data_IF_295160145472
#
_entry.id   IF_295160145472
#
_cell.length_a   1.000
_cell.length_b   1.000
_cell.length_c   1.000
_cell.angle_alpha   90.00
_cell.angle_beta   90.00
_cell.angle_gamma   90.00
#
_symmetry.space_group_name_H-M   'P 1'
#
loop_
_entity.id
_entity.type
_entity.pdbx_description
1 polymer ?
#
# COMPACT_ATOMS: atom_id res chain seq x y z
N UNK A 1 -21.00 -6.59 -2.74
CA UNK A 1 -19.85 -7.34 -3.14
C UNK A 1 -19.66 -8.16 -2.40
N UNK A 2 -19.66 -10.00 -3.05
CA UNK A 2 -19.18 -10.94 -2.28
C UNK A 2 -17.97 -10.96 -2.83
N UNK A 3 -17.28 -11.20 -1.73
CA UNK A 3 -15.71 -11.46 -1.51
C UNK A 3 -15.20 -12.69 -2.06
N UNK A 4 -16.07 -13.72 -2.85
CA UNK A 4 -15.77 -15.44 -2.63
C UNK A 4 -16.59 -15.45 -4.46
N UNK A 5 -16.56 -14.46 -5.05
CA UNK A 5 -16.58 -15.24 -6.73
C UNK A 5 -14.88 -15.36 -7.24
N UNK A 6 -14.53 -16.48 -6.74
CA UNK A 6 -13.01 -16.98 -7.30
C UNK A 6 -13.51 -16.85 -8.61
N UNK A 7 -12.23 -16.62 -9.56
CA UNK A 7 -12.49 -16.82 -11.68
C UNK A 7 -11.63 -18.24 -11.47
N UNK A 8 -11.73 -18.81 -12.35
CA UNK A 8 -11.59 -19.96 -11.95
C UNK A 8 -9.61 -19.83 -12.85
N UNK A 9 -8.75 -20.38 -12.80
CA UNK A 9 -7.10 -19.98 -13.57
C UNK A 9 -7.42 -20.11 -15.19
N UNK A 10 -7.14 -19.16 -15.85
CA UNK A 10 -7.07 -19.09 -16.98
C UNK A 10 -6.25 -19.99 -17.42
N UNK A 11 -5.01 -20.36 -16.95
CA UNK A 11 -3.66 -21.29 -17.65
C UNK A 11 -4.19 -22.56 -16.85
N UNK A 12 -2.90 -23.74 -17.47
CA UNK A 12 -2.92 -24.74 -16.58
C UNK A 12 -1.36 -24.15 -15.74
N UNK A 13 -0.90 -23.61 -15.85
CA UNK A 13 0.33 -23.10 -15.15
C UNK A 13 -0.69 -21.94 -14.54
N UNK A 14 -0.41 -22.42 -13.02
CA UNK A 14 -0.99 -21.58 -12.36
C UNK A 14 -0.24 -21.20 -10.75
N UNK A 15 0.46 -19.94 -10.25
CA UNK A 15 0.93 -20.48 -9.01
C UNK A 15 0.15 -19.85 -7.61
N UNK A 16 -0.08 -20.71 -6.82
CA UNK A 16 -0.95 -20.56 -5.83
C UNK A 16 -0.28 -20.43 -4.25
N UNK A 17 0.22 -19.70 -3.75
CA UNK A 17 0.86 -19.35 -2.82
C UNK A 17 0.62 -18.44 -2.33
N UNK A 18 1.35 -18.05 -0.48
CA UNK A 18 1.19 -17.11 0.41
C UNK A 18 1.88 -16.11 -0.09
N UNK A 19 1.38 -14.92 -0.83
CA UNK A 19 2.24 -13.84 -1.29
C UNK A 19 1.86 -12.64 -1.36
N UNK A 20 3.04 -11.29 -1.29
CA UNK A 20 2.23 -10.04 -1.84
C UNK A 20 3.36 -9.56 -2.74
N UNK A 21 3.18 -9.68 -3.84
CA UNK A 21 3.88 -9.26 -5.11
C UNK A 21 3.71 -8.41 -5.30
N UNK A 22 4.29 -6.96 -5.26
CA UNK A 22 4.49 -6.02 -6.22
C UNK A 22 5.41 -5.15 -7.55
N UNK A 23 4.23 -4.78 -7.70
CA UNK A 23 5.02 -4.44 -9.84
C UNK A 23 5.32 -3.20 -9.22
N UNK A 24 6.63 -2.66 -9.36
CA UNK A 24 7.38 -1.50 -9.58
C UNK A 24 7.32 -1.33 -10.94
N UNK A 25 6.92 -0.54 -12.02
CA UNK A 25 6.95 -0.07 -13.50
C UNK A 25 7.71 1.13 -13.71
N UNK A 26 8.69 1.01 -14.48
CA UNK A 26 9.77 2.39 -15.07
C UNK A 26 8.55 3.05 -16.11
N UNK A 27 8.68 4.65 -15.42
CA UNK A 27 7.36 5.25 -16.38
C UNK A 27 8.69 6.27 -16.94
N UNK A 28 9.77 6.09 -17.37
CA UNK A 28 10.59 6.98 -17.81
C UNK A 28 10.36 7.07 -19.54
N UNK A 29 11.07 7.72 -20.04
CA UNK A 29 11.02 8.01 -21.21
C UNK A 29 11.88 6.93 -21.96
N UNK A 30 12.61 6.25 -21.16
CA UNK A 30 13.74 5.20 -21.67
C UNK A 30 13.07 4.06 -22.20
N UNK A 31 11.57 3.77 -22.39
CA UNK A 31 10.63 3.07 -22.96
C UNK A 31 9.84 3.92 -23.84
N UNK A 32 9.69 3.75 -24.93
CA UNK A 32 8.78 4.53 -25.75
C UNK A 32 7.49 3.76 -25.08
N UNK A 33 6.37 4.89 -25.20
CA UNK A 33 4.85 4.36 -25.66
C UNK A 33 4.77 2.65 -26.05
N UNK A 34 5.04 2.55 -26.78
CA UNK A 34 4.85 1.11 -27.46
C UNK A 34 5.20 -0.01 -26.45
N UNK A 35 6.59 0.18 -26.34
CA UNK A 35 7.55 -0.72 -25.28
C UNK A 35 6.93 -0.70 -23.74
N UNK A 36 6.17 0.60 -23.65
CA UNK A 36 5.43 0.23 -22.22
C UNK A 36 3.93 -0.14 -22.23
N UNK A 37 3.54 -0.31 -23.87
CA UNK A 37 2.77 -1.39 -23.64
C UNK A 37 2.59 -2.84 -23.40
N UNK A 38 3.87 -2.98 -23.88
CA UNK A 38 4.87 -4.69 -24.02
C UNK A 38 4.82 -4.90 -22.40
N UNK A 39 5.65 -3.87 -21.82
CA UNK A 39 5.54 -3.91 -20.85
C UNK A 39 3.86 -4.04 -19.68
N UNK A 40 3.09 -3.26 -20.03
CA UNK A 40 2.04 -4.18 -19.10
C UNK A 40 1.35 -4.97 -19.56
N UNK A 41 1.26 -5.98 -20.90
CA UNK A 41 1.25 -6.85 -21.46
C UNK A 41 1.95 -7.88 -20.71
N UNK A 42 3.47 -7.89 -20.30
CA UNK A 42 3.85 -8.82 -19.67
C UNK A 42 3.27 -8.64 -18.22
N UNK A 43 3.04 -7.83 -17.55
CA UNK A 43 2.23 -7.67 -15.83
C UNK A 43 0.81 -8.35 -15.81
N UNK A 44 0.45 -8.18 -17.02
CA UNK A 44 -1.07 -8.79 -17.45
C UNK A 44 -0.76 -10.24 -16.95
N UNK A 45 0.26 -10.77 -18.26
CA UNK A 45 -0.17 -12.02 -18.70
C UNK A 45 0.67 -12.56 -17.35
N UNK A 46 1.88 -12.22 -16.47
CA UNK A 46 2.31 -12.46 -15.19
C UNK A 46 0.82 -12.80 -14.24
N UNK A 47 0.07 -11.71 -14.22
CA UNK A 47 -1.35 -12.13 -13.33
C UNK A 47 -1.99 -12.91 -13.77
N UNK A 48 -1.98 -12.80 -15.02
CA UNK A 48 -3.53 -14.36 -15.30
C UNK A 48 -2.79 -15.82 -14.94
N UNK A 49 -1.38 -15.43 -14.03
CA UNK A 49 -0.75 -16.63 -13.65
C UNK A 49 -0.52 -16.57 -12.38
N UNK A 50 -1.13 -16.17 -11.72
CA UNK A 50 -1.26 -16.24 -10.26
C UNK A 50 -2.96 -15.87 -9.68
N UNK A 51 -3.06 -17.22 -8.52
CA UNK A 51 -4.08 -17.17 -8.25
C UNK A 51 -4.12 -15.83 -7.02
N UNK A 52 -4.67 -14.64 -7.20
CA UNK A 52 -4.81 -13.40 -6.48
C UNK A 52 -6.24 -13.52 -5.98
N UNK A 53 -5.97 -13.64 -4.65
CA UNK A 53 -6.82 -12.97 -3.62
C UNK A 53 -6.31 -12.58 -2.06
N UNK A 54 -7.24 -12.04 -1.21
CA UNK A 54 -6.52 -11.77 0.14
C UNK A 54 -5.98 -12.84 0.64
N UNK A 55 -6.60 -14.00 0.27
CA UNK A 55 -6.11 -15.38 1.00
C UNK A 55 -4.57 -16.00 0.33
N UNK A 56 -4.56 -15.86 -0.99
CA UNK A 56 -3.42 -16.74 -1.72
C UNK A 56 -2.32 -15.49 -1.92
N UNK A 57 -2.52 -15.15 -3.38
CA UNK A 57 -0.99 -14.09 -3.85
C UNK A 57 -2.25 -12.39 -3.59
N UNK A 58 -1.68 -12.14 -3.01
CA UNK A 58 -2.17 -10.34 -3.19
C UNK A 58 -1.13 -9.24 -4.46
N UNK A 59 -1.39 -8.53 -4.51
CA UNK A 59 -1.20 -7.63 -5.87
C UNK A 59 -1.26 -6.19 -5.92
N UNK A 60 0.47 -5.08 -6.06
CA UNK A 60 -0.10 -4.08 -6.33
C UNK A 60 0.54 -3.87 -7.44
N UNK A 61 0.47 -2.26 -7.88
CA UNK A 61 1.12 -2.23 -9.35
C UNK A 61 1.50 -0.56 -9.02
N UNK A 62 2.70 -0.20 -8.95
CA UNK A 62 3.15 1.35 -8.91
C UNK A 62 3.82 1.67 -10.02
N UNK A 63 3.18 2.79 -10.35
CA UNK A 63 4.44 3.28 -11.70
C UNK A 63 5.13 4.28 -10.93
N UNK A 64 6.68 4.79 -11.54
CA UNK A 64 7.58 5.60 -10.93
C UNK A 64 7.99 6.03 -11.96
N UNK A 65 8.04 7.27 -11.52
CA UNK A 65 9.21 8.17 -12.17
C UNK A 65 9.72 9.35 -11.36
N UNK A 66 9.59 10.93 -11.40
CA UNK A 66 10.64 11.41 -10.39
C UNK A 66 9.63 11.26 -8.79
N UNK A 67 8.11 10.63 -8.89
CA UNK A 67 7.58 10.31 -7.95
C UNK A 67 7.00 8.81 -8.06
N UNK A 68 5.92 8.27 -7.32
CA UNK A 68 5.43 6.92 -7.98
C UNK A 68 3.70 7.06 -7.25
N UNK A 69 3.05 6.45 -8.49
CA UNK A 69 1.73 6.41 -8.89
C UNK A 69 1.44 4.84 -8.79
N UNK A 70 0.68 4.80 -7.27
CA UNK A 70 -0.13 3.52 -6.95
C UNK A 70 -1.32 3.25 -7.83
N UNK A 71 -1.35 2.35 -8.68
CA UNK A 71 -2.61 2.09 -9.59
C UNK A 71 -3.88 1.09 -8.52
N UNK A 72 -2.56 -0.11 -7.79
CA UNK A 72 -3.06 -1.51 -7.04
C UNK A 72 -2.73 -0.85 -5.61
N UNK A 73 -3.40 -1.95 -4.55
CA UNK A 73 -3.00 -1.72 -3.22
C UNK A 73 -3.00 -3.57 -3.04
N UNK A 74 -2.15 -3.91 -2.17
CA UNK A 74 -2.25 -5.02 -1.72
C UNK A 74 -3.75 -5.63 -1.08
N UNK A 75 -3.98 -4.64 -0.11
CA UNK A 75 -5.67 -4.73 -0.22
C UNK A 75 -6.54 -4.73 -0.98
N UNK A 76 -6.68 -4.20 -1.73
CA UNK A 76 -8.13 -4.09 -2.81
C UNK A 76 -8.53 -5.60 -2.91
N UNK A 77 -10.06 -5.42 -2.37
CA UNK A 77 -10.84 -6.49 -2.94
C UNK A 77 -11.58 -6.23 -3.84
N UNK A 78 -10.72 -6.58 -5.09
CA UNK A 78 -11.52 -6.35 -6.72
C UNK A 78 -11.26 -8.03 -7.05
N UNK A 79 -12.18 -7.90 -8.21
CA UNK A 79 -12.24 -9.29 -9.29
C UNK A 79 -10.49 -9.58 -9.78
N UNK A 80 -10.36 -10.65 -9.93
CA UNK A 80 -9.05 -10.41 -10.54
C UNK A 80 -9.17 -10.02 -11.99
N UNK A 81 -9.64 -10.05 -12.76
CA UNK A 81 -10.03 -9.79 -13.99
C UNK A 81 -10.07 -7.70 -14.15
N UNK A 82 -10.94 -7.49 -12.93
CA UNK A 82 -10.59 -6.25 -12.86
C UNK A 82 -9.23 -5.61 -12.37
N UNK A 83 -8.39 -6.22 -11.44
CA UNK A 83 -7.07 -5.76 -11.27
C UNK A 83 -6.53 -5.53 -12.21
N UNK A 84 -6.52 -6.75 -13.62
CA UNK A 84 -5.58 -6.59 -14.67
C UNK A 84 -6.20 -5.70 -15.77
N UNK A 85 -7.74 -5.31 -15.41
CA UNK A 85 -7.88 -4.63 -16.33
C UNK A 85 -7.45 -2.89 -15.95
N UNK A 86 -7.05 -2.73 -14.78
CA UNK A 86 -6.56 -1.73 -14.19
C UNK A 86 -4.90 -1.58 -14.11
N UNK A 87 -4.11 -2.95 -14.10
CA UNK A 87 -2.70 -3.10 -15.21
C UNK A 87 -2.61 -2.67 -16.34
N UNK A 88 -3.91 -2.75 -17.27
CA UNK A 88 -3.95 -2.54 -18.74
C UNK A 88 -3.62 -1.17 -19.05
N UNK A 89 -4.49 -0.36 -18.11
CA UNK A 89 -5.30 0.92 -18.41
C UNK A 89 -3.53 1.87 -17.64
N UNK A 90 -2.59 1.46 -17.00
CA UNK A 90 -1.80 2.22 -16.61
C UNK A 90 -1.29 3.15 -17.76
N UNK A 91 -1.02 4.76 -17.16
CA UNK A 91 -0.68 5.88 -18.41
C UNK A 91 0.81 5.57 -18.20
N UNK A 92 1.09 5.53 -19.67
CA UNK A 92 2.65 5.65 -20.03
C UNK A 92 2.71 6.95 -19.48
N UNK A 93 3.30 7.43 -18.61
CA UNK A 93 4.31 9.11 -18.09
C UNK A 93 5.08 9.73 -18.73
N UNK A 94 6.46 8.65 -19.48
CA UNK A 94 7.40 9.16 -20.42
C UNK A 94 8.17 10.27 -19.85
N UNK A 95 8.10 10.33 -18.21
CA UNK A 95 9.42 10.92 -18.07
C UNK A 95 10.72 11.15 -17.76
N UNK A 96 11.54 12.35 -17.90
CA UNK A 96 12.87 12.59 -18.08
C UNK A 96 13.64 11.33 -16.81
N UNK A 97 12.90 11.47 -16.02
CA UNK A 97 13.56 10.93 -14.62
C UNK A 97 12.66 9.78 -14.52
N UNK A 98 13.06 8.10 -14.04
CA UNK A 98 12.36 7.43 -12.81
C UNK A 98 13.49 6.88 -12.12
N UNK A 99 13.08 7.15 -10.89
CA UNK A 99 13.74 7.19 -9.46
C UNK A 99 13.67 6.01 -8.66
N UNK A 100 14.43 4.69 -8.98
CA UNK A 100 14.22 3.59 -7.97
C UNK A 100 14.72 3.58 -6.62
N UNK A 101 14.91 4.90 -5.99
CA UNK A 101 15.28 5.68 -4.38
C UNK A 101 14.02 5.90 -4.48
N UNK A 102 13.33 6.61 -4.68
CA UNK A 102 12.22 6.93 -4.59
C UNK A 102 11.08 5.52 -4.62
N UNK A 103 11.10 5.23 -5.51
CA UNK A 103 10.32 3.70 -5.88
C UNK A 103 10.15 2.57 -4.65
N UNK A 104 11.50 2.69 -4.48
CA UNK A 104 12.19 1.74 -2.64
C UNK A 104 11.69 2.10 -1.77
N UNK A 105 11.78 3.50 -1.10
CA UNK A 105 10.79 4.26 -0.20
C UNK A 105 9.84 4.38 -0.11
N UNK A 106 9.42 4.42 -1.28
CA UNK A 106 7.59 4.18 -1.07
C UNK A 106 7.41 2.77 -1.34
N UNK A 107 7.13 1.65 -1.26
CA UNK A 107 7.61 0.54 -1.03
C UNK A 107 7.86 -0.18 0.53
N UNK A 108 9.15 0.49 0.77
CA UNK A 108 9.65 0.18 2.06
C UNK A 108 8.08 1.04 3.11
N UNK A 109 8.56 2.37 3.11
CA UNK A 109 7.19 2.99 4.25
C UNK A 109 5.92 3.21 3.86
N UNK A 110 5.22 2.82 2.61
CA UNK A 110 3.80 2.79 2.13
C UNK A 110 3.42 1.40 2.22
N UNK A 111 4.36 1.05 0.86
CA UNK A 111 3.36 -0.60 0.90
C UNK A 111 3.80 -1.67 2.24
N UNK A 112 4.85 -1.44 2.60
CA UNK A 112 5.43 -2.39 3.62
C UNK A 112 5.76 -1.99 5.37
N UNK A 113 5.19 -0.56 4.84
CA UNK A 113 4.93 -0.15 6.64
C UNK A 113 5.02 -0.71 7.39
N UNK A 114 3.74 -1.39 7.62
CA UNK A 114 3.48 -2.09 8.44
C UNK A 114 2.89 -3.86 8.24
N UNK A 115 3.41 -4.65 8.71
CA UNK A 115 3.69 -6.16 8.29
C UNK A 115 2.13 -6.66 8.89
N UNK A 116 1.36 -6.78 8.34
CA UNK A 116 -0.32 -7.57 8.49
C UNK A 116 -0.57 -8.73 8.00
N UNK A 117 0.24 -9.27 7.30
CA UNK A 117 0.96 -10.48 6.37
C UNK A 117 1.57 -11.68 6.76
N UNK A 118 2.40 -11.90 8.15
CA UNK A 118 3.70 -12.07 8.65
C UNK A 118 3.66 -13.58 7.87
N UNK A 119 2.83 -14.16 7.63
CA UNK A 119 3.22 -16.05 6.61
C UNK A 119 2.99 -16.19 5.41
N UNK A 120 3.06 -14.64 4.58
CA UNK A 120 3.43 -14.47 3.45
C UNK A 120 4.65 -14.12 3.10
N UNK A 121 5.09 -14.56 1.99
CA UNK A 121 6.52 -13.99 1.73
C UNK A 121 6.29 -12.61 1.03
N UNK A 122 7.31 -11.78 0.83
CA UNK A 122 6.78 -10.48 0.27
C UNK A 122 8.03 -10.00 -0.68
N UNK A 123 7.51 -9.61 -2.00
CA UNK A 123 8.42 -9.64 -2.65
C UNK A 123 8.40 -8.29 -3.71
N UNK A 124 9.30 -7.58 -4.24
CA UNK A 124 8.88 -6.18 -5.03
C UNK A 124 9.43 -6.88 -6.77
N UNK A 125 8.87 -7.13 -7.89
CA UNK A 125 8.98 -7.44 -8.71
C UNK A 125 9.94 -5.38 -9.46
N UNK A 126 10.83 -5.17 -9.45
CA UNK A 126 11.17 -3.70 -10.09
C UNK A 126 11.67 -3.91 -11.45
N UNK A 127 11.12 -3.56 -12.79
CA UNK A 127 10.95 -3.46 -13.64
C UNK A 127 11.69 -1.73 -14.26
N UNK A 128 12.92 -1.93 -14.29
CA UNK A 128 13.41 -0.70 -14.61
C UNK A 128 14.08 -1.10 -15.97
N UNK A 129 14.10 0.13 -16.66
CA UNK A 129 14.69 0.57 -18.11
C UNK A 129 15.77 1.44 -18.68
N UNK A 130 15.80 2.43 -17.07
CA UNK A 130 16.58 3.56 -16.87
C UNK A 130 17.77 3.54 -15.85
N UNK A 131 18.67 4.87 -15.63
CA UNK A 131 18.83 5.28 -14.64
C UNK A 131 18.54 6.51 -13.81
N UNK A 132 18.64 6.66 -13.22
CA UNK A 132 18.10 7.49 -11.86
C UNK A 132 19.60 8.76 -12.16
N UNK A 133 18.93 9.70 -11.97
CA UNK A 133 20.14 10.84 -11.15
C UNK A 133 21.24 10.69 -10.26
N UNK A 134 22.59 10.79 -9.97
CA UNK A 134 22.92 10.45 -9.37
C UNK A 134 22.88 11.33 -7.80
N UNK A 135 22.62 12.19 -7.94
CA UNK A 135 21.74 12.80 -6.68
C UNK A 135 20.53 12.39 -5.55
N UNK A 136 20.02 11.46 -6.91
CA UNK A 136 18.45 10.87 -5.90
C UNK A 136 19.27 9.43 -5.50
N UNK A 137 19.95 8.84 -5.67
CA UNK A 137 20.66 7.58 -6.11
C UNK A 137 21.11 7.32 -4.38
N UNK A 138 20.97 8.53 -3.79
CA UNK A 138 22.55 9.06 -2.56
C UNK A 138 21.42 7.50 -1.14
N UNK A 139 20.11 7.50 -1.17
CA UNK A 139 19.71 6.45 -0.22
C UNK A 139 19.28 5.02 -0.37
N UNK A 140 19.52 4.97 -2.07
CA UNK A 140 19.01 3.40 -2.30
C UNK A 140 19.58 2.26 -1.71
N UNK A 141 20.74 2.36 -1.24
CA UNK A 141 21.60 1.34 -0.30
C UNK A 141 20.53 1.09 0.96
N UNK A 142 20.45 2.06 1.78
CA UNK A 142 19.79 2.54 2.60
C UNK A 142 18.05 1.68 2.69
N UNK A 143 17.71 2.25 1.58
CA UNK A 143 16.38 1.34 1.58
C UNK A 143 16.12 0.11 1.33
N UNK A 144 16.83 -0.16 0.47
CA UNK A 144 17.19 -1.61 -0.22
C UNK A 144 17.57 -2.57 1.21
N UNK A 145 18.17 -2.22 1.87
CA UNK A 145 18.73 -2.51 3.65
C UNK A 145 17.25 -2.44 3.95
N UNK A 146 16.68 -1.74 4.27
CA UNK A 146 15.45 -1.32 5.19
C UNK A 146 14.33 -2.40 4.94
N UNK A 147 14.04 -2.78 3.54
CA UNK A 147 13.23 -3.70 2.51
C UNK A 147 13.85 -5.20 3.02
N UNK A 148 15.46 -5.53 2.87
CA UNK A 148 15.67 -7.18 3.55
C UNK A 148 15.64 -6.99 4.55
N UNK A 149 15.31 -5.62 5.93
CA UNK A 149 15.11 -5.85 7.19
C UNK A 149 13.52 -6.33 7.38
N UNK A 150 13.07 -5.99 6.95
CA UNK A 150 11.60 -6.15 6.38
C UNK A 150 11.26 -8.04 5.66
N UNK A 151 12.30 -8.39 5.57
CA UNK A 151 12.15 -9.98 4.45
C UNK A 151 11.33 -9.74 3.15
N UNK A 152 11.70 -8.31 2.61
CA UNK A 152 10.81 -7.70 1.18
C UNK A 152 12.29 -8.35 0.36
N UNK A 153 12.12 -9.55 -0.42
CA UNK A 153 12.37 -9.75 -1.77
C UNK A 153 12.62 -8.60 -2.71
N UNK A 154 13.56 -8.08 -3.07
CA UNK A 154 13.71 -7.20 -4.35
C UNK A 154 14.81 -7.83 -5.66
N UNK A 155 13.31 -8.34 -6.31
CA UNK A 155 14.14 -8.83 -7.73
C UNK A 155 13.78 -7.77 -8.79
N UNK A 156 15.18 -7.48 -9.49
CA UNK A 156 15.19 -6.41 -10.59
C UNK A 156 15.46 -7.21 -11.65
N UNK A 157 14.46 -6.78 -12.62
CA UNK A 157 14.50 -6.90 -14.13
C UNK A 157 15.29 -5.98 -15.11
N UNK A 158 15.67 -5.33 -15.47
CA UNK A 158 17.06 -5.01 -15.62
C UNK A 158 16.44 -5.01 -17.93
N UNK A 159 15.58 -3.76 -18.07
CA UNK A 159 15.38 -4.03 -19.62
C UNK A 159 16.60 -3.03 -20.63
N UNK A 160 16.91 -3.28 -21.72
CA UNK A 160 17.93 -2.64 -22.52
C UNK A 160 19.04 -1.94 -21.99
N UNK A 161 19.63 -1.25 -23.22
CA UNK A 161 21.31 -1.20 -22.50
C UNK A 161 21.30 0.36 -21.80
N UNK A 162 20.20 1.39 -21.28
CA UNK A 162 19.86 2.60 -20.61
C UNK A 162 19.96 2.05 -18.69
N UNK A 163 19.72 0.69 -18.55
CA UNK A 163 19.81 0.42 -17.16
C UNK A 163 20.89 0.51 -16.60
N UNK A 164 20.78 1.26 -15.23
CA UNK A 164 21.94 0.99 -14.20
C UNK A 164 22.14 -0.24 -13.36
N UNK A 165 23.19 -1.20 -14.49
CA UNK A 165 23.41 -2.16 -13.61
C UNK A 165 24.18 -2.34 -12.78
N UNK A 166 25.09 -1.15 -12.07
CA UNK A 166 25.67 -0.86 -10.78
C UNK A 166 24.66 -0.73 -9.56
N UNK A 167 23.54 -0.15 -9.85
CA UNK A 167 22.15 -0.03 -8.77
C UNK A 167 21.76 -1.73 -9.07
N UNK A 168 21.34 -2.35 -9.84
CA UNK A 168 21.04 -3.66 -9.66
C UNK A 168 21.99 -4.60 -9.18
N UNK A 169 22.90 -4.36 -9.56
CA UNK A 169 24.26 -5.32 -8.46
C UNK A 169 24.21 -4.92 -7.05
N UNK A 170 23.66 -4.09 -7.06
CA UNK A 170 23.85 -3.27 -5.20
C UNK A 170 22.36 -3.93 -4.48
N UNK A 171 21.29 -4.14 -5.05
CA UNK A 171 20.85 -4.36 -4.78
C UNK A 171 20.83 -6.34 -4.62
N UNK A 172 21.36 -7.23 -5.67
CA UNK A 172 21.51 -8.60 -5.83
C UNK A 172 22.36 -8.59 -4.36
N UNK A 173 23.40 -7.77 -4.07
CA UNK A 173 24.38 -8.06 -2.95
C UNK A 173 23.97 -7.91 -1.71
N UNK A 174 22.19 -7.35 -1.19
CA UNK A 174 21.64 -6.95 -0.18
C UNK A 174 21.28 -8.66 0.31
N UNK A 175 20.51 -9.32 -0.63
CA UNK A 175 20.29 -10.76 -0.07
C UNK A 175 20.40 -11.68 -1.27
N UNK A 176 20.51 -12.98 -1.14
CA UNK A 176 21.27 -14.52 -2.28
C UNK A 176 19.67 -14.32 -2.98
N UNK A 177 18.68 -14.16 -2.08
CA UNK A 177 16.99 -13.98 -2.93
C UNK A 177 16.65 -12.83 -3.83
N UNK A 178 17.52 -11.76 -3.71
CA UNK A 178 17.73 -10.83 -4.76
C UNK A 178 18.20 -11.43 -6.25
N UNK A 179 17.44 -12.15 -6.60
CA UNK A 179 18.01 -12.29 -8.06
C UNK A 179 17.60 -11.60 -9.53
N UNK A 180 18.88 -10.73 -9.79
CA UNK A 180 18.29 -9.94 -10.94
C UNK A 180 18.20 -10.99 -12.40
N UNK A 181 17.13 -10.16 -13.35
CA UNK A 181 17.11 -10.66 -14.81
C UNK A 181 17.17 -9.63 -15.66
N UNK A 182 18.23 -9.67 -16.33
CA UNK A 182 19.01 -8.72 -17.71
C UNK A 182 18.24 -9.08 -18.80
N UNK A 183 17.72 -8.21 -19.10
CA UNK A 183 17.14 -8.39 -20.96
C UNK A 183 17.68 -7.01 -21.42
N UNK A 184 17.64 -7.75 -22.94
CA UNK A 184 18.15 -6.93 -24.25
C UNK A 184 17.05 -6.24 -24.31
N UNK A 185 15.64 -6.27 -24.39
CA UNK A 185 14.21 -5.30 -24.99
C UNK A 185 13.34 -5.65 -24.05
N UNK A 186 12.07 -4.99 -23.88
CA UNK A 186 11.02 -5.45 -23.89
C UNK A 186 10.45 -6.72 -24.30
N UNK A 187 11.07 -7.32 -25.61
CA UNK A 187 10.40 -8.43 -26.37
C UNK A 187 11.10 -9.66 -25.84
N UNK A 188 11.62 -9.61 -25.01
CA UNK A 188 12.08 -10.87 -24.19
C UNK A 188 11.73 -11.32 -22.84
N UNK A 189 10.68 -10.36 -22.65
CA UNK A 189 9.90 -10.32 -21.28
C UNK A 189 9.15 -11.76 -21.09
N UNK A 190 8.25 -11.72 -22.40
CA UNK A 190 7.37 -12.73 -22.77
C UNK A 190 8.70 -14.41 -22.76
N UNK A 191 8.82 -13.95 -23.25
CA UNK A 191 9.94 -15.66 -23.28
C UNK A 191 11.06 -15.83 -21.51
N UNK A 192 10.74 -14.66 -21.13
CA UNK A 192 11.19 -14.84 -19.69
C UNK A 192 10.09 -15.17 -18.63
N UNK A 193 9.26 -14.70 -18.52
CA UNK A 193 7.41 -14.48 -17.81
C UNK A 193 7.66 -16.06 -17.09
N UNK A 194 7.51 -17.21 -17.72
CA UNK A 194 7.75 -18.10 -16.75
C UNK A 194 8.50 -18.98 -15.94
N UNK A 195 10.52 -18.36 -16.37
CA UNK A 195 11.02 -18.47 -15.25
C UNK A 195 10.83 -17.65 -14.65
N UNK A 196 10.09 -16.35 -14.72
CA UNK A 196 10.39 -14.98 -13.66
C UNK A 196 9.20 -15.66 -12.29
N UNK A 197 7.96 -16.25 -13.07
CA UNK A 197 6.96 -16.56 -12.47
C UNK A 197 7.37 -17.85 -11.07
N UNK A 198 8.08 -18.70 -11.80
CA UNK A 198 8.14 -20.12 -11.10
C UNK A 198 9.33 -19.69 -10.09
N UNK A 199 10.19 -18.55 -10.06
CA UNK A 199 10.78 -18.20 -8.88
C UNK A 199 10.14 -17.60 -7.64
N UNK A 200 9.54 -16.49 -8.30
CA UNK A 200 8.68 -15.75 -7.33
C UNK A 200 7.60 -16.71 -6.49
N UNK A 201 7.69 -17.88 -7.23
CA UNK A 201 6.76 -18.93 -6.03
C UNK A 201 7.31 -19.84 -5.60
N UNK A 202 8.57 -20.13 -6.35
CA UNK A 202 9.34 -21.15 -5.28
C UNK A 202 9.68 -20.51 -4.15
N UNK A 203 9.96 -18.88 -4.05
CA UNK A 203 10.17 -18.29 -2.69
C UNK A 203 9.43 -18.23 -1.82
N UNK A 204 7.81 -19.00 -1.67
CA UNK A 204 6.41 -18.22 -1.22
C UNK A 204 6.33 -19.69 -0.83
N UNK A 205 5.64 -19.08 0.76
CA UNK A 205 4.99 -20.82 1.38
C UNK A 205 4.04 -21.67 0.78
N UNK A 206 3.68 -23.05 0.98
CA UNK A 206 2.85 -22.84 0.33
C UNK A 206 1.64 -22.89 1.75
N UNK A 207 -0.11 -23.02 0.91
CA UNK A 207 -0.90 -22.56 2.00
C UNK A 207 -1.32 -24.40 2.67
N UNK A 208 -0.90 -23.67 4.22
CA UNK A 208 -1.37 -24.74 5.12
C UNK A 208 -2.85 -25.95 4.79
N UNK A 209 -2.22 -26.86 4.80
CA UNK A 209 -3.48 -27.81 4.54
C UNK A 209 -4.58 -27.58 5.51
N UNK A 210 -5.75 -27.69 5.01
CA UNK A 210 -7.25 -27.56 6.25
C UNK A 210 -7.08 -28.58 7.33
N UNK A 211 -6.57 -28.19 8.58
CA UNK A 211 -7.04 -28.86 9.59
C UNK A 211 -8.13 -29.61 9.52
N UNK A 212 -7.89 -31.24 9.27
CA UNK A 212 -9.28 -31.80 9.35
C UNK A 212 -9.67 -31.90 11.64
N UNK A 213 -11.07 -31.40 10.38
CA UNK A 213 -12.25 -31.24 12.08
C UNK A 213 -11.83 -32.40 12.91
N UNK A 214 -11.73 -32.30 14.50
CA UNK A 214 -11.89 -33.00 15.38
C UNK A 214 -13.02 -34.15 15.06
N UNK A 215 -13.29 -35.16 15.16
CA UNK A 215 -14.58 -36.36 14.78
C UNK A 215 -15.56 -35.52 16.04
N UNK A 216 -16.48 -35.12 15.75
CA UNK A 216 -17.68 -34.22 16.45
C UNK A 216 -18.30 -35.44 17.09
N UNK A 217 -18.26 -35.40 18.43
CA UNK A 217 -18.76 -36.34 19.12
C UNK A 217 -20.43 -35.97 19.21
N UNK A 218 -21.54 -36.92 18.72
CA UNK A 218 -22.39 -36.40 18.35
C UNK A 218 -23.31 -36.34 20.03
N UNK A 219 -24.00 -34.96 20.66
CA UNK A 219 -24.24 -34.44 21.22
C UNK A 219 -26.10 -35.03 20.94
N UNK A 220 -26.59 -35.80 22.03
CA UNK A 220 -27.68 -36.38 22.13
C UNK A 220 -29.07 -35.13 22.80
N UNK A 221 -29.98 -34.76 21.71
CA UNK A 221 -31.33 -33.73 22.11
C UNK A 221 -31.72 -33.91 23.76
N UNK A 222 -31.53 -32.94 24.35
CA UNK A 222 -32.70 -32.85 25.74
C UNK A 222 -33.49 -31.15 25.05
N UNK A 223 -34.52 -31.06 25.68
CA UNK A 223 -35.68 -30.85 25.25
C UNK A 223 -35.44 -28.89 25.29
N UNK A 224 -36.27 -28.20 24.99
CA UNK A 224 -36.18 -26.76 24.61
C UNK A 224 -36.52 -25.58 26.21
N UNK A 225 -35.51 -24.28 26.44
CA UNK A 225 -36.60 -23.68 26.82
C UNK A 225 -36.28 -22.26 25.76
N UNK A 226 -37.32 -21.77 25.90
CA UNK A 226 -37.62 -20.24 25.57
C UNK A 226 -37.00 -19.45 25.95
N UNK A 227 -36.55 -18.73 24.77
CA UNK A 227 -36.03 -16.90 25.51
C UNK A 227 -34.51 -16.70 24.95
N UNK A 228 -34.50 -15.84 24.35
CA UNK A 228 -33.82 -14.27 23.92
C UNK A 228 -33.42 -14.48 22.68
N UNK A 229 -33.90 -12.90 22.27
CA UNK A 229 -33.19 -12.38 21.16
C UNK A 229 -32.06 -12.29 21.03
N UNK A 230 -31.67 -13.45 19.75
CA UNK A 230 -30.08 -12.69 19.21
C UNK A 230 -29.88 -11.45 19.40
N UNK A 231 -28.40 -10.89 19.65
CA UNK A 231 -27.90 -10.19 19.00
C UNK A 231 -27.80 -10.12 17.57
N UNK A 232 -27.80 -9.83 16.94
CA UNK A 232 -27.75 -9.33 15.28
C UNK A 232 -25.94 -9.56 15.14
N UNK A 233 -25.17 -10.51 14.02
CA UNK A 233 -23.67 -10.19 14.05
C UNK A 233 -23.35 -8.91 14.33
N UNK A 234 -22.43 -9.05 15.66
CA UNK A 234 -21.77 -7.81 15.45
C UNK A 234 -20.72 -7.53 14.43
N UNK A 235 -21.06 -6.26 13.94
CA UNK A 235 -20.13 -6.08 12.53
C UNK A 235 -19.12 -5.51 13.50
N UNK A 236 -17.61 -6.43 12.81
CA UNK A 236 -16.47 -6.46 13.40
C UNK A 236 -16.24 -4.53 13.23
N UNK A 237 -16.59 -4.08 14.58
CA UNK A 237 -16.05 -2.52 14.24
C UNK A 237 -14.57 -2.52 14.16
N UNK A 238 -13.87 -2.13 12.22
CA UNK A 238 -12.96 -1.58 12.80
C UNK A 238 -12.55 -0.23 13.78
N UNK A 239 -11.73 -0.08 14.64
CA UNK A 239 -11.55 1.23 15.09
C UNK A 239 -10.82 1.78 14.31
N UNK A 240 -11.05 2.98 13.77
CA UNK A 240 -9.86 3.92 12.61
C UNK A 240 -9.37 5.42 13.87
N UNK A 241 -8.34 5.43 13.90
CA UNK A 241 -7.49 6.72 14.07
C UNK A 241 -7.76 7.73 13.39
N UNK A 242 -8.59 8.68 13.08
CA UNK A 242 -7.89 10.21 11.84
C UNK A 242 -7.86 10.77 12.83
N UNK A 243 -6.70 12.16 11.75
CA UNK A 243 -5.83 13.35 12.20
C UNK A 243 -6.43 14.27 11.48
N UNK A 244 -7.25 15.34 11.48
CA UNK A 244 -7.39 16.74 10.81
C UNK A 244 -6.17 17.25 11.05
N UNK A 245 -5.77 18.15 10.63
CA UNK A 245 -4.60 18.97 10.41
C UNK A 245 -5.23 20.60 9.35
N UNK A 246 -5.32 21.24 10.22
CA UNK A 246 -5.73 22.36 9.49
C UNK A 246 -4.99 23.27 9.49
N UNK A 247 -4.65 24.34 8.01
CA UNK A 247 -3.84 25.51 8.34
C UNK A 247 -4.25 26.43 8.96
N UNK A 248 -4.02 27.28 9.98
CA UNK A 248 -4.44 28.18 10.55
C UNK A 248 -3.13 29.34 10.17
N UNK A 249 -3.06 29.66 8.98
CA UNK A 249 -2.08 30.83 8.25
C UNK A 249 -2.64 32.10 8.21
N UNK A 250 -1.87 33.34 8.55
CA UNK A 250 -2.36 34.54 7.93
C UNK A 250 -2.94 34.73 6.48
N UNK A 251 -2.70 33.31 5.54
CA UNK A 251 -2.38 33.31 4.44
C UNK A 251 -4.24 33.07 3.95
N UNK A 252 -4.76 32.51 4.90
CA UNK A 252 -6.21 31.65 5.38
C UNK A 252 -7.09 32.96 5.94
N UNK A 253 -6.48 33.38 6.82
CA UNK A 253 -7.02 34.36 7.79
C UNK A 253 -8.42 33.50 8.32
N UNK A 254 -8.67 34.58 9.43
CA UNK A 254 -9.55 33.85 10.51
C UNK A 254 -11.25 33.56 9.85
N UNK A 255 -11.54 34.38 8.78
CA UNK A 255 -12.76 33.73 8.42
C UNK A 255 -12.86 32.46 7.58
N UNK A 256 -11.82 31.91 6.77
CA UNK A 256 -11.84 31.12 5.78
C UNK A 256 -11.09 29.86 7.35
N UNK A 257 -10.41 30.37 7.90
CA UNK A 257 -10.40 29.14 9.17
C UNK A 257 -11.59 28.82 9.56
N UNK A 258 -12.33 29.77 9.85
CA UNK A 258 -13.61 28.93 10.73
C UNK A 258 -14.48 28.04 9.76
N UNK A 259 -14.44 28.61 8.56
CA UNK A 259 -15.44 28.06 7.65
C UNK A 259 -14.61 26.44 7.25
N UNK A 260 -13.18 26.40 7.57
CA UNK A 260 -12.49 25.17 7.76
C UNK A 260 -12.98 24.32 8.65
N UNK A 261 -12.97 24.98 9.71
CA UNK A 261 -13.29 24.48 11.27
C UNK A 261 -14.92 23.81 11.30
N UNK A 262 -15.57 24.72 10.78
CA UNK A 262 -17.21 24.52 10.39
C UNK A 262 -17.03 23.18 9.59
N UNK A 263 -16.64 23.05 8.40
CA UNK A 263 -16.65 21.59 7.61
C UNK A 263 -16.24 20.82 8.19
N UNK A 264 -14.95 20.52 9.13
CA UNK A 264 -14.88 19.47 10.04
C UNK A 264 -15.81 19.07 10.65
N UNK A 265 -16.53 20.25 11.64
CA UNK A 265 -17.35 19.61 12.59
C UNK A 265 -18.48 18.70 11.81
N UNK A 266 -18.57 19.18 10.11
CA UNK A 266 -19.56 18.73 10.07
C UNK A 266 -19.49 17.05 9.52
N UNK A 267 -17.96 16.81 9.16
CA UNK A 267 -17.43 16.04 8.67
C UNK A 267 -17.65 14.86 9.99
N UNK A 268 -17.05 14.92 11.04
CA UNK A 268 -17.09 14.62 12.33
C UNK A 268 -18.43 14.22 12.96
N UNK A 269 -19.19 14.94 13.08
CA UNK A 269 -20.72 14.91 12.80
C UNK A 269 -21.35 13.94 12.78
N UNK A 270 -20.97 13.09 11.35
CA UNK A 270 -20.84 11.98 10.27
C UNK A 270 -20.39 10.74 10.65
N UNK A 271 -19.26 10.66 11.08
CA UNK A 271 -18.68 9.63 11.58
C UNK A 271 -19.14 8.83 13.17
N UNK A 272 -18.91 7.65 13.20
CA UNK A 272 -19.35 6.73 14.18
C UNK A 272 -17.86 7.25 15.32
N UNK A 273 -17.79 8.37 15.96
CA UNK A 273 -17.26 8.73 16.84
C UNK A 273 -17.33 7.89 18.34
N UNK A 274 -16.28 7.06 18.87
CA UNK A 274 -16.50 6.57 20.28
C UNK A 274 -15.31 6.11 20.01
N UNK A 275 -14.77 5.61 21.98
CA UNK A 275 -13.32 5.45 22.64
C UNK A 275 -13.25 3.59 21.91
N UNK A 276 -14.14 2.96 21.21
CA UNK A 276 -14.06 1.70 20.29
C UNK A 276 -14.41 1.48 19.20
N UNK A 277 -14.79 2.79 18.53
CA UNK A 277 -15.32 3.28 16.89
C UNK A 277 -13.92 4.13 16.53
N UNK A 278 -14.42 5.11 16.11
CA UNK A 278 -13.54 5.97 15.40
C UNK A 278 -12.81 7.36 16.40
N UNK A 279 -11.47 7.43 16.58
CA UNK A 279 -10.81 7.99 17.55
C UNK A 279 -10.35 8.98 16.56
N UNK A 280 -10.37 10.81 17.01
CA UNK A 280 -10.01 11.91 16.77
C UNK A 280 -8.89 12.49 17.37
N UNK A 281 -8.41 13.21 16.22
CA UNK A 281 -6.99 13.89 16.50
C UNK A 281 -7.20 15.37 15.77
N UNK A 282 -7.09 16.95 16.23
CA UNK A 282 -7.14 17.65 15.80
C UNK A 282 -6.02 18.43 15.64
N UNK A 283 -5.26 18.56 15.00
CA UNK A 283 -3.64 19.95 14.73
C UNK A 283 -4.64 21.32 13.88
N UNK A 284 -4.00 22.25 14.54
CA UNK A 284 -3.96 23.37 13.98
C UNK A 284 -2.66 23.78 13.05
N UNK A 285 -1.93 24.34 12.56
CA UNK A 285 -0.59 24.89 11.84
C UNK A 285 -0.80 25.62 11.13
N UNK A 286 0.63 26.88 11.54
CA UNK A 286 0.97 27.96 10.66
C UNK A 286 2.12 27.38 10.62
N UNK A 287 3.61 28.34 11.16
CA UNK A 287 4.91 28.05 10.87
C UNK A 287 4.61 26.70 12.28
N UNK A 288 4.27 26.60 13.33
CA UNK A 288 4.24 25.96 14.31
C UNK A 288 3.04 25.37 14.07
N UNK A 289 3.07 23.74 15.03
CA UNK A 289 1.83 22.82 15.21
C UNK A 289 1.48 23.19 16.55
N UNK A 290 -0.05 22.73 16.86
CA UNK A 290 -0.62 23.15 17.58
C UNK A 290 -1.56 21.93 18.17
N UNK A 291 -1.29 21.33 19.35
CA UNK A 291 -2.60 20.09 19.03
C UNK A 291 -3.93 20.61 20.17
N UNK A 292 -4.91 20.84 19.16
CA UNK A 292 -6.30 20.71 19.40
C UNK A 292 -7.24 20.00 20.23
N UNK A 293 -6.60 19.17 20.07
CA UNK A 293 -7.30 17.93 20.66
C UNK A 293 -6.58 16.40 20.52
N UNK A 294 -6.95 15.41 21.00
CA UNK A 294 -5.90 14.07 20.70
C UNK A 294 -6.46 12.85 21.21
N UNK A 295 -6.18 11.86 20.69
CA UNK A 295 -6.61 10.45 20.90
C UNK A 295 -6.58 10.20 22.03
N UNK A 296 -5.72 10.59 23.07
CA UNK A 296 -5.60 10.44 24.83
C UNK A 296 -6.55 10.43 25.46
N UNK A 297 -7.44 11.73 24.99
CA UNK A 297 -8.41 12.45 25.44
C UNK A 297 -9.86 11.62 25.06
N UNK A 298 -10.72 12.13 26.26
CA UNK A 298 -11.95 11.32 26.22
C UNK A 298 -12.63 11.51 24.26
N UNK A 299 -13.08 10.20 23.85
CA UNK A 299 -13.15 10.06 22.38
C UNK A 299 -14.78 9.93 22.19
N UNK A 300 -15.54 10.81 23.27
CA UNK A 300 -17.10 10.58 22.83
C UNK A 300 -17.60 11.52 21.81
N UNK A 301 -18.64 11.21 20.96
CA UNK A 301 -18.66 12.10 19.92
C UNK A 301 -18.51 13.38 20.35
N UNK A 302 -19.65 13.73 21.78
CA UNK A 302 -19.79 14.57 22.35
C UNK A 302 -19.38 15.78 22.65
N UNK A 303 -17.91 15.10 23.41
CA UNK A 303 -16.45 16.07 23.76
C UNK A 303 -15.69 16.35 22.50
N UNK A 304 -15.79 15.52 21.64
CA UNK A 304 -14.65 15.49 20.65
C UNK A 304 -15.11 16.72 19.62
N UNK A 305 -16.33 16.85 19.44
CA UNK A 305 -17.20 17.87 18.63
C UNK A 305 -17.21 19.20 19.77
N UNK A 306 -17.33 18.95 21.00
CA UNK A 306 -17.35 20.36 21.42
C UNK A 306 -15.78 20.65 21.77
N UNK A 307 -14.61 20.09 21.78
CA UNK A 307 -13.17 20.28 21.27
C UNK A 307 -13.24 21.34 20.08
N UNK A 308 -13.44 20.33 18.84
CA UNK A 308 -13.71 21.19 17.52
C UNK A 308 -14.22 22.69 17.18
N UNK A 309 -15.41 22.74 18.06
CA UNK A 309 -16.17 24.34 18.10
C UNK A 309 -15.13 25.10 18.89
N UNK A 310 -14.10 24.66 19.85
CA UNK A 310 -13.36 25.80 20.69
C UNK A 310 -12.66 26.24 19.94
N UNK A 311 -12.26 25.81 19.07
CA UNK A 311 -10.83 25.70 18.43
C UNK A 311 -10.95 27.26 17.65
N UNK A 312 -9.76 27.99 18.48
CA UNK A 312 -9.46 29.90 17.76
C UNK A 312 -8.46 29.58 16.32
N UNK A 313 -8.92 29.96 15.81
CA UNK A 313 -7.63 30.70 14.65
C UNK A 313 -6.56 31.36 15.42
N UNK A 314 -5.48 30.70 15.43
CA UNK A 314 -3.76 31.20 15.70
C UNK A 314 -2.87 32.33 14.85
N UNK A 315 -3.08 32.22 13.33
CA UNK A 315 -2.24 33.17 12.75
C UNK A 315 -0.62 32.27 12.60
N UNK A 316 -0.26 33.09 11.58
CA UNK A 316 1.02 32.94 11.48
C UNK A 316 1.27 33.63 9.94
N UNK A 317 3.00 34.13 10.01
CA UNK A 317 3.35 34.73 8.31
C UNK A 317 3.37 33.89 7.51
N UNK A 318 3.74 32.31 7.85
CA UNK A 318 4.30 31.11 7.01
C UNK A 318 3.80 30.17 7.55
N UNK A 319 3.58 28.99 6.34
CA UNK A 319 3.45 27.42 6.83
C UNK A 319 4.32 27.07 6.43
N UNK A 320 4.15 25.70 7.04
CA UNK A 320 5.71 24.47 7.51
C UNK A 320 4.94 23.02 7.54
N UNK A 321 4.04 22.52 6.78
CA UNK A 321 3.36 21.24 6.50
C UNK A 321 4.17 20.54 6.40
N UNK A 322 5.23 20.53 6.31
CA UNK A 322 6.47 19.52 6.45
C UNK A 322 6.80 19.01 7.59
N UNK A 323 6.53 19.92 8.81
CA UNK A 323 6.93 19.62 10.16
C UNK A 323 5.11 19.52 11.02
N UNK A 324 4.39 19.88 10.27
CA UNK A 324 3.10 19.38 10.21
C UNK A 324 2.65 17.88 9.93
N UNK A 325 3.22 17.40 9.02
CA UNK A 325 2.92 16.35 8.99
C UNK A 325 4.06 15.38 9.76
N UNK A 326 5.35 15.65 9.45
CA UNK A 326 6.10 14.98 10.42
C UNK A 326 5.59 15.20 11.97
N UNK A 327 4.78 15.77 12.94
CA UNK A 327 4.58 16.01 13.89
C UNK A 327 3.04 14.67 13.73
N UNK A 328 2.57 15.07 13.17
CA UNK A 328 1.79 13.92 12.51
C UNK A 328 2.45 12.01 12.77
N UNK A 329 3.15 11.88 12.34
CA UNK A 329 4.22 10.96 12.05
C UNK A 329 4.70 10.55 13.22
N UNK A 330 5.43 11.29 14.19
CA UNK A 330 6.00 10.77 15.09
C UNK A 330 5.67 11.16 16.40
N UNK A 331 4.29 11.47 16.99
CA UNK A 331 3.78 12.20 17.92
C UNK A 331 2.19 11.85 17.99
N UNK A 332 1.72 11.92 16.62
CA UNK A 332 -0.24 12.11 16.73
C UNK A 332 -0.67 10.35 16.90
N UNK A 333 0.39 9.52 16.00
CA UNK A 333 0.17 7.71 15.80
C UNK A 333 1.24 7.14 16.70
N UNK A 334 2.23 7.59 16.98
CA UNK A 334 3.46 6.82 17.81
C UNK A 334 2.36 6.26 18.99
N UNK A 335 2.33 5.55 20.15
CA UNK A 335 1.63 4.64 21.19
C UNK A 335 2.44 5.52 22.46
#
# INVERSE_FOLDING_TARGET
YVEDTPEPPLHDFHCSKLLDLVFLLDGSSRLSEAEFEVLKVFVVGMMERLHISQKRIRVALVEYHEGSHAYLQLRDRKRPSELRRIASQVKYAGSTVASTTEVLKYTLFQIFSKIDRPEASRVALLLTASQEPPRLARNLARYAQGLKKKKVILVPVGIGPHVNLKQIHLIEKQAPENKAFVLSSVDELEQRRDEIISYLCDLAPEVPAPTQPPPVAQVTMGPEHLGASSPGPKRNSMILDVVFVLEGSDQIGEANFNRSREFMEEVIQRMDVGQDAIHITVLQYSYTVTVEATFRETQSKGDVLQRVREIRYQGGNSTNTGLALQYVSEHSFSA
#
